data_IF_379905768086
#
_entry.id   IF_379905768086
#
_cell.length_a   1.000
_cell.length_b   1.000
_cell.length_c   1.000
_cell.angle_alpha   90.00
_cell.angle_beta   90.00
_cell.angle_gamma   90.00
#
_symmetry.space_group_name_H-M   'P 1'
#
loop_
_entity.id
_entity.type
_entity.pdbx_description
1 polymer ?
#
# COMPACT_ATOMS: atom_id res chain seq x y z
N UNK A 1 -22.98 1.71 -27.02
CA UNK A 1 -23.55 0.24 -26.07
C UNK A 1 -22.75 -1.14 -26.71
N UNK A 2 -21.94 -1.35 -25.47
CA UNK A 2 -20.99 -2.50 -25.76
C UNK A 2 -21.63 -4.12 -25.88
N UNK A 3 -21.27 -4.61 -27.38
CA UNK A 3 -21.59 -5.54 -27.57
C UNK A 3 -21.35 -6.77 -26.39
N UNK A 4 -22.27 -7.98 -26.28
CA UNK A 4 -22.50 -8.91 -25.15
C UNK A 4 -21.09 -9.48 -25.08
N UNK A 5 -20.09 -9.91 -26.21
CA UNK A 5 -19.31 -10.14 -25.72
C UNK A 5 -18.18 -9.75 -24.96
N UNK A 6 -17.93 -8.46 -25.19
CA UNK A 6 -17.10 -7.24 -24.86
C UNK A 6 -17.38 -7.24 -23.17
N UNK A 7 -18.33 -7.39 -22.71
CA UNK A 7 -18.96 -6.89 -21.52
C UNK A 7 -18.50 -8.27 -20.66
N UNK A 8 -18.75 -9.40 -21.21
CA UNK A 8 -17.93 -10.69 -20.63
C UNK A 8 -16.86 -10.74 -20.19
N UNK A 9 -15.73 -10.30 -21.37
CA UNK A 9 -14.61 -10.55 -21.41
C UNK A 9 -14.23 -9.35 -20.47
N UNK A 10 -14.60 -8.41 -20.44
CA UNK A 10 -14.52 -7.36 -19.39
C UNK A 10 -14.48 -7.54 -18.18
N UNK A 11 -15.56 -9.14 -17.78
CA UNK A 11 -16.23 -8.89 -16.22
C UNK A 11 -14.97 -10.51 -15.76
N UNK A 12 -14.33 -11.34 -17.31
CA UNK A 12 -13.22 -12.12 -17.15
C UNK A 12 -12.30 -11.64 -16.50
N UNK A 13 -11.87 -10.72 -17.34
CA UNK A 13 -10.67 -9.93 -17.03
C UNK A 13 -10.90 -9.42 -15.67
N UNK A 14 -11.93 -8.61 -15.41
CA UNK A 14 -11.36 -8.13 -13.89
C UNK A 14 -11.76 -9.05 -12.57
N UNK A 15 -12.74 -10.68 -12.74
CA UNK A 15 -12.17 -11.68 -11.93
C UNK A 15 -10.83 -12.03 -11.97
N UNK A 16 -10.05 -12.28 -13.14
CA UNK A 16 -8.68 -12.66 -13.34
C UNK A 16 -7.78 -11.29 -11.88
N UNK A 17 -7.83 -10.03 -12.56
CA UNK A 17 -7.37 -9.06 -11.53
C UNK A 17 -7.47 -9.61 -9.97
N UNK A 18 -9.00 -9.81 -9.70
CA UNK A 18 -9.32 -9.18 -8.16
C UNK A 18 -9.13 -10.68 -7.69
N UNK A 19 -8.81 -12.13 -7.96
CA UNK A 19 -8.95 -13.17 -7.41
C UNK A 19 -8.02 -14.14 -8.08
N UNK A 20 -7.74 -14.02 -8.78
CA UNK A 20 -6.46 -14.64 -9.27
C UNK A 20 -5.10 -14.77 -8.67
N UNK A 21 -4.62 -15.76 -7.77
CA UNK A 21 -3.67 -15.93 -7.58
C UNK A 21 -3.28 -14.83 -6.31
N UNK A 22 -4.36 -14.49 -5.52
CA UNK A 22 -4.88 -13.63 -4.40
C UNK A 22 -5.15 -12.30 -5.06
N UNK A 23 -5.36 -11.74 -6.31
CA UNK A 23 -5.26 -10.40 -6.94
C UNK A 23 -4.39 -9.49 -7.10
N UNK A 24 -3.98 -8.53 -7.69
CA UNK A 24 -3.71 -7.99 -8.35
C UNK A 24 -2.86 -6.96 -7.33
N UNK A 25 -3.65 -6.76 -6.38
CA UNK A 25 -2.87 -5.86 -5.22
C UNK A 25 -1.64 -6.66 -4.33
N UNK A 26 -1.92 -7.74 -4.33
CA UNK A 26 -0.69 -8.48 -3.80
C UNK A 26 0.54 -8.57 -4.67
N UNK A 27 0.02 -8.74 -5.89
CA UNK A 27 1.07 -8.96 -6.66
C UNK A 27 1.99 -7.55 -7.11
N UNK A 28 1.45 -6.45 -7.04
CA UNK A 28 2.45 -5.21 -6.64
C UNK A 28 2.82 -5.03 -5.20
N UNK A 29 2.29 -5.82 -4.44
CA UNK A 29 2.96 -5.65 -3.06
C UNK A 29 4.35 -6.96 -3.29
N UNK A 30 4.08 -7.79 -3.72
CA UNK A 30 5.25 -8.78 -3.62
C UNK A 30 6.09 -8.42 -4.63
N UNK A 31 5.65 -7.38 -6.19
CA UNK A 31 6.83 -6.84 -6.64
C UNK A 31 7.75 -5.66 -5.78
N UNK A 32 7.08 -5.00 -4.92
CA UNK A 32 7.72 -4.28 -4.30
C UNK A 32 8.77 -4.67 -3.27
N UNK A 33 7.90 -5.55 -2.29
CA UNK A 33 9.03 -6.85 -1.44
C UNK A 33 9.89 -7.11 -2.47
N UNK A 34 10.26 -7.76 -3.75
CA UNK A 34 11.00 -8.29 -4.73
C UNK A 34 11.87 -7.24 -4.78
N UNK A 35 11.73 -5.86 -5.45
CA UNK A 35 13.02 -4.84 -5.50
C UNK A 35 13.43 -4.49 -4.23
N UNK A 36 12.73 -4.04 -3.08
CA UNK A 36 13.64 -3.88 -1.89
C UNK A 36 14.62 -5.31 -1.45
N UNK A 37 14.11 -6.24 -1.28
CA UNK A 37 14.92 -7.98 -1.16
C UNK A 37 16.25 -7.13 -2.19
N UNK A 38 16.23 -7.23 -3.69
CA UNK A 38 17.29 -7.09 -4.65
C UNK A 38 18.39 -5.85 -4.40
N UNK A 39 17.54 -4.89 -3.70
CA UNK A 39 18.33 -3.43 -3.27
C UNK A 39 19.00 -3.82 -2.23
N UNK A 40 18.46 -4.75 -1.30
CA UNK A 40 19.15 -4.89 -0.18
C UNK A 40 20.38 -5.98 -0.17
N UNK A 41 19.28 -7.13 -0.87
CA UNK A 41 20.81 -8.25 -0.70
C UNK A 41 20.93 -9.27 -2.21
N UNK A 42 20.93 -8.55 -3.21
CA UNK A 42 21.24 -8.57 -4.83
C UNK A 42 22.89 -8.91 -4.68
N UNK A 43 23.04 -10.11 -5.19
CA UNK A 43 24.11 -10.82 -4.61
C UNK A 43 24.32 -12.05 -5.39
N UNK A 44 25.21 -12.76 -5.67
CA UNK A 44 25.95 -14.06 -5.88
C UNK A 44 24.92 -15.15 -4.87
N UNK A 45 24.12 -16.04 -5.25
CA UNK A 45 23.53 -17.19 -4.61
C UNK A 45 22.10 -16.71 -4.30
N UNK A 46 21.86 -15.61 -4.62
CA UNK A 46 20.56 -14.66 -4.41
C UNK A 46 19.51 -15.18 -3.96
N UNK A 47 18.90 -16.63 -5.06
CA UNK A 47 18.10 -16.85 -5.41
C UNK A 47 17.91 -18.67 -3.97
N UNK A 48 19.13 -18.99 -3.76
CA UNK A 48 19.36 -20.02 -2.99
C UNK A 48 18.78 -19.35 -1.36
N UNK A 49 19.42 -18.10 -0.85
CA UNK A 49 18.84 -17.72 -0.03
C UNK A 49 17.59 -17.44 -0.17
N UNK A 50 16.60 -16.74 -0.97
CA UNK A 50 15.58 -16.13 -1.13
C UNK A 50 14.99 -17.23 -2.06
N UNK A 51 14.63 -18.42 -1.58
CA UNK A 51 13.67 -19.26 -2.52
C UNK A 51 12.47 -19.12 -2.66
N UNK A 52 11.72 -18.49 -2.16
CA UNK A 52 9.97 -18.02 -2.18
C UNK A 52 10.23 -16.94 -3.41
N UNK A 53 11.41 -16.68 -3.98
CA UNK A 53 11.26 -15.61 -5.24
C UNK A 53 11.16 -16.45 -6.51
N UNK A 54 12.19 -17.79 -6.55
CA UNK A 54 11.11 -18.95 -7.26
C UNK A 54 9.62 -19.07 -8.01
N UNK A 55 9.26 -19.45 -6.05
CA UNK A 55 7.85 -19.58 -6.34
C UNK A 55 6.94 -18.08 -6.58
N UNK A 56 7.44 -17.36 -6.59
CA UNK A 56 6.85 -16.17 -7.12
C UNK A 56 6.62 -15.57 -7.95
N UNK A 57 8.12 -16.25 -8.87
CA UNK A 57 8.20 -16.36 -10.37
C UNK A 57 6.86 -17.02 -11.25
N UNK A 58 7.15 -18.03 -10.65
CA UNK A 58 6.02 -18.87 -11.11
C UNK A 58 4.46 -18.66 -11.12
N UNK A 59 3.96 -17.81 -9.66
CA UNK A 59 3.12 -17.57 -9.34
C UNK A 59 2.46 -16.47 -10.33
N UNK A 60 3.10 -15.71 -10.26
CA UNK A 60 3.16 -14.19 -11.48
C UNK A 60 3.28 -15.02 -13.15
N UNK A 61 3.98 -16.02 -13.51
CA UNK A 61 3.69 -16.48 -14.78
C UNK A 61 2.27 -16.79 -15.08
N UNK A 62 2.00 -17.71 -13.46
CA UNK A 62 0.42 -18.16 -14.09
C UNK A 62 -0.43 -17.21 -13.91
N UNK A 63 -0.50 -15.88 -13.14
CA UNK A 63 -1.32 -14.52 -13.44
C UNK A 63 -1.00 -14.00 -14.36
N UNK A 64 -0.18 -13.82 -15.08
CA UNK A 64 -0.07 -13.33 -16.82
C UNK A 64 -0.69 -13.93 -17.56
N UNK A 65 -0.47 -15.65 -17.84
CA UNK A 65 -0.76 -16.11 -18.48
C UNK A 65 -2.47 -16.41 -18.54
N UNK A 66 -2.96 -16.25 -17.36
CA UNK A 66 -4.92 -16.32 -17.08
C UNK A 66 -5.04 -15.29 -17.35
N UNK A 67 -4.52 -13.98 -17.18
CA UNK A 67 -4.95 -13.06 -18.13
C UNK A 67 -4.80 -12.42 -19.33
N UNK A 68 -3.96 -12.90 -19.95
CA UNK A 68 -3.24 -12.75 -21.69
C UNK A 68 -4.31 -14.04 -22.10
N UNK A 69 -5.01 -14.81 -21.29
CA UNK A 69 -5.89 -15.91 -21.77
C UNK A 69 -7.28 -15.24 -22.07
N UNK A 70 -8.17 -14.53 -20.84
CA UNK A 70 -9.32 -14.06 -20.41
C UNK A 70 -9.00 -12.59 -21.80
N UNK A 71 -7.71 -11.98 -22.09
CA UNK A 71 -7.73 -10.69 -22.44
C UNK A 71 -7.77 -11.43 -24.16
N UNK A 72 -7.52 -12.60 -24.58
CA UNK A 72 -7.75 -12.75 -25.92
C UNK A 72 -6.30 -12.61 -26.68
N UNK A 73 -4.93 -12.44 -25.88
CA UNK A 73 -4.05 -12.23 -26.54
C UNK A 73 -3.31 -13.41 -26.60
N UNK A 74 -3.27 -13.83 -28.55
CA UNK A 74 -2.28 -14.50 -28.82
C UNK A 74 -1.18 -15.30 -28.56
N UNK A 75 -0.45 -16.38 -28.42
CA UNK A 75 0.64 -16.66 -27.97
C UNK A 75 1.89 -16.33 -29.14
N UNK A 76 1.43 -16.14 -30.54
CA UNK A 76 2.24 -16.50 -31.52
C UNK A 76 1.20 -15.86 -32.45
N UNK A 77 1.26 -14.87 -33.16
CA UNK A 77 1.17 -14.42 -34.42
C UNK A 77 2.26 -14.58 -35.82
N UNK A 78 2.36 -15.19 -36.18
CA UNK A 78 3.55 -15.38 -37.52
C UNK A 78 3.42 -13.61 -38.38
N UNK A 79 4.65 -13.19 -38.13
CA UNK A 79 4.52 -11.49 -38.18
C UNK A 79 4.88 -10.61 -37.54
N UNK A 80 4.76 -11.08 -36.22
CA UNK A 80 5.07 -10.26 -34.77
C UNK A 80 5.95 -9.76 -34.70
N UNK A 81 6.27 -8.80 -34.14
CA UNK A 81 7.65 -8.40 -33.65
C UNK A 81 8.09 -8.57 -32.47
N UNK A 82 7.28 -9.40 -31.60
CA UNK A 82 7.81 -10.50 -30.77
C UNK A 82 8.13 -11.62 -31.18
N UNK A 83 8.36 -11.68 -32.49
CA UNK A 83 8.32 -13.59 -32.72
C UNK A 83 9.78 -14.20 -32.52
N UNK A 84 10.93 -13.18 -32.47
CA UNK A 84 12.34 -13.11 -31.67
C UNK A 84 12.50 -13.10 -30.46
N UNK A 85 11.83 -12.90 -29.78
CA UNK A 85 12.03 -12.88 -28.13
C UNK A 85 12.49 -13.58 -27.60
N UNK A 86 13.39 -13.89 -26.66
CA UNK A 86 13.74 -14.98 -26.06
C UNK A 86 13.03 -15.01 -25.01
N UNK A 87 12.43 -16.22 -24.66
CA UNK A 87 11.48 -16.43 -23.24
C UNK A 87 12.25 -17.54 -22.62
N UNK A 88 13.11 -16.91 -21.72
CA UNK A 88 14.24 -17.41 -20.76
C UNK A 88 13.19 -18.00 -19.72
N UNK A 89 13.06 -19.60 -19.62
CA UNK A 89 12.31 -19.95 -18.47
C UNK A 89 13.53 -19.92 -17.51
N UNK A 90 12.73 -19.55 -16.19
CA UNK A 90 13.91 -19.71 -14.69
C UNK A 90 14.51 -21.24 -15.21
N UNK A 91 15.56 -21.32 -14.64
CA UNK A 91 16.46 -22.82 -14.61
C UNK A 91 15.57 -23.94 -14.47
N UNK A 92 15.36 -24.92 -15.50
CA UNK A 92 15.42 -26.34 -15.16
C UNK A 92 17.02 -26.83 -14.50
N UNK A 93 16.96 -27.33 -13.46
CA UNK A 93 18.02 -27.66 -12.17
C UNK A 93 19.36 -27.80 -13.50
N UNK A 94 20.57 -27.54 -13.41
CA UNK A 94 21.47 -27.95 -14.05
C UNK A 94 22.22 -27.78 -12.68
N UNK A 95 22.08 -29.16 -12.41
CA UNK A 95 23.05 -30.21 -11.49
C UNK A 95 23.84 -29.26 -10.92
N UNK A 96 24.54 -28.81 -9.84
CA UNK A 96 25.13 -28.09 -8.98
C UNK A 96 26.15 -29.10 -7.72
N UNK A 97 26.41 -30.35 -8.93
CA UNK A 97 27.50 -31.38 -8.48
C UNK A 97 28.94 -30.92 -8.80
N UNK A 98 29.10 -30.20 -9.91
CA UNK A 98 30.31 -30.26 -10.43
C UNK A 98 30.64 -28.13 -10.27
N UNK A 99 31.01 -28.10 -9.19
CA UNK A 99 32.38 -26.63 -8.24
C UNK A 99 32.01 -26.95 -7.06
N UNK A 100 32.23 -27.63 -6.20
CA UNK A 100 33.09 -27.35 -4.75
C UNK A 100 34.06 -28.13 -4.71
N UNK A 101 35.61 -27.63 -5.06
CA UNK A 101 36.61 -27.93 -4.73
C UNK A 101 37.66 -26.69 -5.32
N UNK A 102 37.82 -25.45 -4.30
CA UNK A 102 38.94 -25.19 -3.83
C UNK A 102 39.14 -24.38 -2.78
N UNK A 103 39.88 -24.87 -1.18
CA UNK A 103 40.20 -24.37 -0.48
C UNK A 103 39.74 -23.21 0.56
N UNK A 104 39.86 -23.95 1.84
CA UNK A 104 39.83 -23.11 2.94
C UNK A 104 41.39 -22.77 3.22
N UNK A 105 41.65 -22.20 3.85
CA UNK A 105 42.43 -21.67 4.71
C UNK A 105 42.50 -20.22 5.45
N UNK A 106 42.23 -21.07 6.77
CA UNK A 106 42.24 -20.24 7.68
C UNK A 106 43.55 -19.37 8.48
N UNK A 107 43.28 -18.41 8.69
CA UNK A 107 44.67 -17.49 9.83
C UNK A 107 43.52 -16.33 10.43
N UNK A 108 43.50 -15.79 11.79
CA UNK A 108 44.12 -16.37 12.85
C UNK A 108 44.02 -14.70 13.50
N UNK A 109 43.73 -14.74 14.59
CA UNK A 109 44.12 -13.57 15.91
C UNK A 109 43.33 -12.52 16.30
N UNK A 110 42.73 -12.59 17.56
CA UNK A 110 41.99 -12.20 18.31
C UNK A 110 42.70 -10.35 18.93
N UNK A 111 42.10 -9.53 20.09
CA UNK A 111 40.85 -9.52 20.96
C UNK A 111 40.46 -8.24 20.89
N UNK A 112 39.28 -7.85 21.44
CA UNK A 112 38.95 -6.61 22.27
C UNK A 112 38.49 -5.50 21.68
N UNK A 113 37.24 -5.44 21.64
CA UNK A 113 36.56 -3.92 21.92
C UNK A 113 35.37 -4.37 22.77
N UNK A 114 34.92 -3.53 24.12
CA UNK A 114 33.80 -3.56 24.67
C UNK A 114 33.44 -2.29 24.21
N UNK A 115 31.80 -2.52 23.45
CA UNK A 115 31.17 -1.72 23.29
C UNK A 115 30.21 -1.56 24.50
N UNK A 116 30.78 -0.36 25.28
CA UNK A 116 29.66 0.25 25.98
C UNK A 116 28.30 0.71 25.69
N UNK A 117 27.28 -0.38 25.52
CA UNK A 117 26.20 0.00 25.33
C UNK A 117 25.20 1.20 26.31
N UNK A 118 25.46 2.39 25.89
CA UNK A 118 24.63 3.47 26.26
C UNK A 118 23.92 3.85 24.57
N UNK A 119 22.88 3.28 24.75
CA UNK A 119 21.43 3.37 24.23
C UNK A 119 21.18 5.04 24.31
N UNK A 120 21.77 5.83 23.18
CA UNK A 120 21.33 7.37 23.24
C UNK A 120 20.17 7.91 23.15
N UNK A 121 19.06 8.12 24.56
CA UNK A 121 17.96 8.93 24.25
C UNK A 121 17.98 9.41 23.13
N UNK A 122 18.71 9.98 22.28
CA UNK A 122 18.43 11.15 21.08
C UNK A 122 17.50 10.38 20.09
N UNK A 123 18.22 8.79 19.61
CA UNK A 123 17.93 7.69 18.84
C UNK A 123 16.10 7.44 19.20
N UNK A 124 16.21 7.71 20.50
CA UNK A 124 14.76 7.19 21.02
C UNK A 124 13.91 8.12 20.42
N UNK A 125 14.02 9.92 20.57
CA UNK A 125 13.12 10.80 20.32
C UNK A 125 12.97 11.09 19.17
N UNK A 126 13.92 10.65 18.16
CA UNK A 126 14.02 11.03 17.22
C UNK A 126 13.17 9.56 16.21
N UNK A 127 13.26 8.26 16.80
CA UNK A 127 11.93 7.06 16.58
C UNK A 127 10.94 7.55 16.92
N UNK A 128 10.54 7.98 17.84
CA UNK A 128 9.32 8.55 18.03
C UNK A 128 8.60 9.67 16.80
N UNK A 129 9.72 10.51 16.98
CA UNK A 129 9.00 12.00 15.85
C UNK A 129 8.54 11.08 14.34
N UNK A 130 9.59 10.17 14.20
CA UNK A 130 9.21 9.57 12.43
C UNK A 130 8.08 8.94 12.72
N UNK A 131 7.75 8.26 14.00
CA UNK A 131 6.83 6.86 13.81
C UNK A 131 5.60 8.50 14.01
N UNK A 132 5.29 9.49 14.69
CA UNK A 132 4.52 10.05 14.55
C UNK A 132 4.61 10.66 13.27
N UNK A 133 5.11 11.13 12.55
CA UNK A 133 5.26 11.66 10.93
C UNK A 133 4.71 10.72 9.77
N UNK A 134 4.98 9.32 10.24
CA UNK A 134 3.97 8.33 9.28
C UNK A 134 2.70 8.27 9.89
N UNK A 135 2.54 8.34 10.93
CA UNK A 135 1.17 8.35 11.22
C UNK A 135 -0.24 9.27 11.04
N UNK A 136 0.94 10.55 11.30
CA UNK A 136 -0.05 11.73 10.33
C UNK A 136 0.02 11.73 8.30
N UNK A 137 0.69 11.01 8.00
CA UNK A 137 0.56 10.33 6.61
C UNK A 137 -0.56 9.88 6.50
N UNK A 138 -0.62 8.63 7.01
CA UNK A 138 -1.54 7.67 6.76
C UNK A 138 -2.75 8.20 7.49
N UNK A 139 -3.16 9.58 8.04
CA UNK A 139 -4.29 9.96 8.00
C UNK A 139 -4.58 11.21 7.09
N UNK A 140 -3.58 11.43 6.44
CA UNK A 140 -3.65 12.52 4.93
C UNK A 140 -4.33 11.39 4.22
N UNK A 141 -3.38 10.24 3.39
CA UNK A 141 -3.55 9.23 2.86
C UNK A 141 -5.63 9.09 3.00
N UNK A 142 -5.63 8.36 4.15
CA UNK A 142 -6.58 8.15 4.67
C UNK A 142 -8.19 8.77 4.15
N UNK A 143 -8.32 10.00 4.44
CA UNK A 143 -8.98 11.32 4.33
C UNK A 143 -8.77 11.72 3.06
N UNK A 144 -7.94 11.27 2.13
CA UNK A 144 -7.93 11.68 0.54
C UNK A 144 -8.60 10.02 0.67
N UNK A 145 -8.30 9.06 0.23
CA UNK A 145 -9.36 7.60 -0.25
C UNK A 145 -10.71 7.66 0.25
N UNK A 146 -10.94 8.61 1.58
CA UNK A 146 -12.54 8.53 2.32
C UNK A 146 -13.49 9.47 1.13
N UNK A 147 -12.70 10.71 0.89
CA UNK A 147 -13.05 11.67 -0.26
C UNK A 147 -14.24 11.47 -1.09
N UNK A 148 -13.04 10.61 -2.01
CA UNK A 148 -13.57 10.03 -3.21
C UNK A 148 -14.55 9.05 -3.17
N UNK A 149 -14.80 8.19 -2.08
CA UNK A 149 -15.65 7.40 -2.07
C UNK A 149 -17.01 7.66 -0.51
N UNK A 150 -17.32 8.83 -0.64
CA UNK A 150 -18.11 9.05 0.47
C UNK A 150 -18.97 9.93 0.09
N UNK A 151 -20.13 9.60 0.51
CA UNK A 151 -21.90 9.96 0.41
C UNK A 151 -21.36 11.51 0.41
N UNK A 152 -21.34 11.58 1.74
CA UNK A 152 -20.81 12.52 2.76
C UNK A 152 -19.78 13.35 3.59
N UNK A 153 -19.81 14.61 3.72
CA UNK A 153 -18.91 15.15 4.84
C UNK A 153 -18.13 14.03 5.70
N UNK A 154 -17.04 14.34 5.98
CA UNK A 154 -16.54 13.74 7.69
C UNK A 154 -16.81 13.34 8.55
N UNK A 155 -18.00 14.33 9.00
CA UNK A 155 -18.99 15.07 9.98
C UNK A 155 -19.90 13.82 9.83
N UNK A 156 -20.66 13.71 8.44
CA UNK A 156 -21.55 12.59 8.28
C UNK A 156 -21.23 11.42 8.44
N UNK A 157 -20.25 10.81 7.98
CA UNK A 157 -19.39 9.25 8.09
C UNK A 157 -19.13 8.93 9.25
N UNK A 158 -18.98 10.18 9.97
CA UNK A 158 -18.58 9.60 11.75
C UNK A 158 -19.65 9.35 12.14
N UNK A 159 -20.86 10.45 12.33
CA UNK A 159 -22.31 9.96 12.70
C UNK A 159 -22.57 8.87 12.28
N UNK A 160 -22.41 8.20 10.58
CA UNK A 160 -23.36 6.96 10.04
C UNK A 160 -22.53 5.88 10.82
N UNK A 161 -21.44 5.78 11.32
CA UNK A 161 -20.47 4.63 11.68
C UNK A 161 -20.80 4.85 13.39
N UNK A 162 -20.84 6.45 13.95
CA UNK A 162 -21.11 5.80 15.61
C UNK A 162 -22.68 5.40 15.58
N UNK A 163 -24.10 5.54 14.80
CA UNK A 163 -25.20 5.55 15.08
C UNK A 163 -25.30 4.31 14.32
N UNK A 164 -24.54 3.99 13.57
CA UNK A 164 -24.69 2.19 13.10
C UNK A 164 -24.24 1.51 14.24
N UNK A 165 -22.92 1.56 15.07
CA UNK A 165 -22.36 0.80 16.12
C UNK A 165 -23.07 0.74 17.02
N UNK A 166 -24.09 1.91 16.98
CA UNK A 166 -25.30 1.76 18.31
C UNK A 166 -26.53 1.43 18.21
N UNK A 167 -26.76 1.06 17.02
CA UNK A 167 -27.99 0.10 16.48
C UNK A 167 -27.71 -1.08 16.73
N UNK A 168 -26.22 -1.93 16.09
CA UNK A 168 -26.03 -3.48 16.16
C UNK A 168 -25.47 -3.73 17.91
N UNK A 169 -25.17 -2.48 18.66
CA UNK A 169 -24.47 -2.43 20.04
C UNK A 169 -26.46 -2.83 20.50
N UNK A 170 -27.35 -2.01 20.19
CA UNK A 170 -28.91 -2.21 20.46
C UNK A 170 -29.47 -3.70 20.45
N UNK A 171 -29.29 -3.71 19.49
CA UNK A 171 -29.80 -5.01 18.66
C UNK A 171 -29.31 -6.43 19.24
N UNK A 172 -28.04 -6.26 19.45
CA UNK A 172 -26.93 -7.30 20.22
C UNK A 172 -27.73 -7.63 21.91
N UNK A 173 -27.42 -6.67 22.35
CA UNK A 173 -28.50 -6.55 23.61
C UNK A 173 -30.10 -7.33 24.10
N UNK A 174 -30.56 -6.67 23.06
CA UNK A 174 -31.77 -7.03 23.30
C UNK A 174 -32.28 -8.57 22.56
N UNK A 175 -31.66 -8.78 22.05
CA UNK A 175 -31.84 -10.08 21.09
C UNK A 175 -32.27 -11.27 22.27
N UNK A 176 -31.41 -11.40 23.39
CA UNK A 176 -31.83 -12.30 24.16
C UNK A 176 -33.18 -11.66 24.85
N UNK A 177 -34.31 -10.84 24.69
CA UNK A 177 -34.82 -10.66 25.57
C UNK A 177 -36.49 -11.03 24.84
N UNK A 178 -36.97 -11.33 25.85
CA UNK A 178 -38.42 -11.76 25.27
C UNK A 178 -39.54 -11.21 24.74
N UNK A 179 -38.81 -9.67 24.27
CA UNK A 179 -39.52 -8.75 23.88
C UNK A 179 -39.77 -9.06 22.25
N UNK A 180 -41.40 -8.32 21.69
CA UNK A 180 -41.75 -8.54 20.05
C UNK A 180 -40.68 -8.14 19.73
N UNK A 181 -40.31 -9.02 18.45
CA UNK A 181 -39.23 -8.61 17.62
C UNK A 181 -39.33 -7.05 17.05
N UNK A 182 -40.98 -6.42 16.92
CA UNK A 182 -40.73 -5.18 16.53
C UNK A 182 -40.49 -4.13 17.38
N UNK A 183 -40.54 -4.04 18.27
CA UNK A 183 -40.04 -3.24 19.89
C UNK A 183 -38.45 -3.36 19.71
N UNK A 184 -37.69 -4.45 19.91
CA UNK A 184 -36.25 -4.47 19.65
C UNK A 184 -35.47 -3.86 18.20
N UNK A 185 -36.93 -3.83 17.49
CA UNK A 185 -36.10 -3.03 15.82
C UNK A 185 -36.42 -1.64 16.37
N UNK A 186 -36.99 -1.03 16.61
CA UNK A 186 -37.95 0.28 16.74
C UNK A 186 -37.03 1.06 18.21
N UNK A 187 -36.47 0.30 18.91
CA UNK A 187 -35.43 1.24 20.12
C UNK A 187 -34.03 0.69 19.56
N UNK A 188 -33.59 -0.16 18.41
CA UNK A 188 -32.33 -0.15 17.98
C UNK A 188 -32.05 0.87 17.06
N UNK A 189 -33.31 1.17 15.84
CA UNK A 189 -33.08 2.31 15.14
C UNK A 189 -33.81 3.62 16.31
N UNK A 190 -33.81 3.67 16.95
CA UNK A 190 -33.80 5.16 17.60
C UNK A 190 -32.91 5.77 18.00
N UNK A 191 -32.16 4.08 18.92
CA UNK A 191 -30.87 4.92 19.54
C UNK A 191 -29.44 4.96 18.68
N UNK A 192 -29.42 4.33 16.99
CA UNK A 192 -29.27 4.91 15.79
C UNK A 192 -29.00 6.47 15.57
N UNK A 193 -30.64 6.72 15.48
CA UNK A 193 -31.30 8.17 14.91
C UNK A 193 -30.23 9.31 15.97
N UNK A 194 -30.77 8.49 17.61
CA UNK A 194 -30.05 9.67 18.34
C UNK A 194 -28.69 9.86 18.60
N UNK A 195 -27.88 9.05 18.29
CA UNK A 195 -26.74 9.15 18.62
C UNK A 195 -25.80 9.56 17.36
N UNK A 196 -26.71 9.38 16.05
CA UNK A 196 -26.30 10.31 14.99
C UNK A 196 -26.47 11.66 14.71
N UNK A 197 -27.92 11.79 15.64
CA UNK A 197 -28.12 13.45 15.56
C UNK A 197 -27.18 14.37 16.71
N UNK A 198 -27.09 13.49 17.92
CA UNK A 198 -26.00 14.06 18.65
C UNK A 198 -24.47 13.92 18.23
N UNK A 199 -23.86 12.91 18.09
CA UNK A 199 -22.77 12.85 17.60
C UNK A 199 -22.54 13.67 15.94
N UNK A 200 -23.28 13.85 15.19
CA UNK A 200 -23.72 15.16 14.08
C UNK A 200 -23.69 16.49 14.93
N UNK A 201 -24.05 16.82 15.37
CA UNK A 201 -24.24 18.30 16.50
C UNK A 201 -22.80 18.17 17.03
N UNK A 202 -22.16 17.59 17.60
CA UNK A 202 -21.45 17.69 18.65
C UNK A 202 -19.75 17.26 18.02
N UNK A 203 -20.03 16.74 16.44
CA UNK A 203 -18.59 16.79 15.97
C UNK A 203 -18.02 18.35 15.95
N UNK A 204 -16.66 18.27 16.79
CA UNK A 204 -15.52 18.89 15.82
C UNK A 204 -14.78 19.11 14.77
N UNK A 205 -15.17 17.81 14.06
CA UNK A 205 -14.64 17.81 12.42
C UNK A 205 -15.27 19.04 11.36
N UNK A 206 -14.59 18.84 10.40
CA UNK A 206 -15.18 19.99 9.41
C UNK A 206 -16.28 19.00 8.75
N UNK A 207 -17.32 19.95 7.67
CA UNK A 207 -18.20 19.34 7.37
C UNK A 207 -17.89 19.22 5.58
N UNK A 208 -16.41 19.27 5.07
CA UNK A 208 -16.07 19.31 3.79
C UNK A 208 -14.72 18.80 3.94
N UNK A 209 -14.65 17.54 3.20
CA UNK A 209 -13.35 16.40 3.16
C UNK A 209 -12.10 17.70 2.66
N UNK A 210 -12.20 18.27 1.84
CA UNK A 210 -11.27 19.36 1.56
C UNK A 210 -10.50 20.13 2.42
N UNK A 211 -11.31 20.64 3.18
CA UNK A 211 -11.16 21.64 4.32
C UNK A 211 -10.31 20.91 5.65
N UNK A 212 -10.69 19.51 5.63
CA UNK A 212 -9.90 18.46 6.34
C UNK A 212 -8.87 17.97 6.04
N UNK A 213 -8.39 18.24 4.48
CA UNK A 213 -7.05 17.40 3.77
C UNK A 213 -6.50 18.81 4.23
N UNK A 214 -6.54 19.73 3.93
CA UNK A 214 -6.15 21.35 4.13
C UNK A 214 -5.58 21.62 5.60
N UNK A 215 -6.33 21.19 6.85
CA UNK A 215 -6.11 21.24 7.89
C UNK A 215 -4.57 20.54 8.15
N UNK A 216 -5.13 19.15 7.61
CA UNK A 216 -4.19 17.64 7.68
C UNK A 216 -2.66 18.22 7.49
N UNK A 217 -2.75 19.04 6.05
CA UNK A 217 -1.79 18.99 5.24
C UNK A 217 -0.68 20.48 5.85
N UNK A 218 -1.74 21.35 6.22
CA UNK A 218 -0.97 22.65 6.73
C UNK A 218 -0.31 22.31 8.30
N UNK A 219 -0.89 20.99 9.03
CA UNK A 219 -0.19 20.93 10.30
C UNK A 219 0.83 19.93 9.99
N UNK A 220 0.98 19.51 8.26
CA UNK A 220 2.31 18.46 8.43
C UNK A 220 3.48 18.88 8.23
N UNK A 221 4.61 18.71 8.71
CA UNK A 221 6.30 19.66 8.45
C UNK A 221 6.68 18.47 7.60
N UNK A 222 6.72 18.87 6.21
CA UNK A 222 7.32 17.71 5.36
C UNK A 222 9.15 17.79 5.03
N UNK A 223 9.28 16.71 5.06
CA UNK A 223 10.97 16.10 4.74
C UNK A 223 11.54 16.40 3.90
N UNK A 224 10.14 15.97 2.06
CA UNK A 224 10.67 15.94 1.16
C UNK A 224 9.54 17.22 0.66
N UNK A 225 10.54 18.75 0.79
CA UNK A 225 10.28 20.05 0.82
C UNK A 225 9.86 20.20 -1.02
N UNK A 226 10.55 19.28 -1.53
CA UNK A 226 10.02 19.33 -3.36
C UNK A 226 8.87 18.97 -3.67
N UNK A 227 8.75 18.04 -3.07
CA UNK A 227 7.26 16.89 -3.39
C UNK A 227 6.47 17.81 -3.19
N UNK A 228 6.20 18.49 -2.11
CA UNK A 228 5.60 18.75 -0.98
C UNK A 228 4.50 20.31 -1.69
N UNK A 229 5.97 21.10 -2.48
CA UNK A 229 5.79 22.25 -2.96
C UNK A 229 5.07 21.97 -4.44
N UNK A 230 5.18 20.69 -5.16
CA UNK A 230 4.80 20.65 -6.34
C UNK A 230 3.17 20.20 -6.29
N UNK A 231 2.98 19.63 -5.08
CA UNK A 231 1.62 19.65 -4.54
C UNK A 231 0.89 20.46 -4.46
N UNK A 232 1.64 21.62 -3.81
CA UNK A 232 1.21 22.76 -3.13
C UNK A 232 0.39 23.61 -4.46
N UNK A 233 1.51 23.61 -5.36
CA UNK A 233 1.07 24.40 -6.84
C UNK A 233 -0.19 23.33 -7.63
N UNK A 234 -0.16 22.03 -7.70
CA UNK A 234 -0.85 21.55 -8.48
C UNK A 234 -2.33 22.25 -7.52
N UNK A 235 -2.77 21.93 -6.24
CA UNK A 235 -4.11 22.13 -6.23
C UNK A 235 -4.20 23.80 -6.27
N UNK A 236 -3.03 24.74 -5.93
CA UNK A 236 -3.08 26.37 -6.63
C UNK A 236 -3.71 26.16 -7.85
N UNK A 237 -3.42 25.45 -8.86
CA UNK A 237 -3.71 25.38 -10.34
C UNK A 237 -5.01 24.56 -10.58
N UNK A 238 -5.37 23.80 -10.21
CA UNK A 238 -6.55 22.75 -10.57
C UNK A 238 -7.82 23.39 -9.30
N UNK A 239 -7.40 24.20 -8.30
CA UNK A 239 -8.36 24.81 -7.26
C UNK A 239 -9.12 23.16 -6.29
N UNK A 240 -8.76 22.04 -6.33
CA UNK A 240 -9.13 21.01 -5.98
C UNK A 240 -7.27 20.32 -5.92
N UNK A 241 -8.49 19.16 -5.13
CA UNK A 241 -6.66 17.90 -4.32
C UNK A 241 -6.84 16.99 -5.01
N UNK A 242 -6.17 16.31 -6.06
CA UNK A 242 -6.29 15.47 -6.92
C UNK A 242 -5.24 14.11 -5.68
N UNK A 243 -6.42 13.14 -5.63
CA UNK A 243 -5.60 11.91 -5.02
C UNK A 243 -4.53 11.17 -5.55
N UNK A 244 -3.84 10.99 -6.93
CA UNK A 244 -3.01 10.86 -7.19
C UNK A 244 -2.07 11.39 -6.85
N UNK A 245 -1.81 12.63 -6.67
CA UNK A 245 -1.08 13.68 -6.07
C UNK A 245 -0.72 13.78 -5.01
N UNK A 246 -1.52 13.48 -4.45
CA UNK A 246 -1.53 13.43 -2.37
C UNK A 246 -0.80 11.79 -2.60
N UNK A 247 -1.09 10.55 -2.99
CA UNK A 247 -0.74 9.68 -3.33
C UNK A 247 0.92 9.74 -3.68
N UNK A 248 1.12 9.94 -4.70
CA UNK A 248 2.89 10.09 -5.57
C UNK A 248 3.65 11.00 -4.48
N UNK A 249 3.22 12.49 -3.62
CA UNK A 249 4.18 12.88 -2.66
C UNK A 249 4.13 12.04 -1.59
N UNK A 250 2.80 11.20 -0.52
CA UNK A 250 3.07 10.26 0.25
C UNK A 250 4.34 9.43 -0.03
N UNK A 251 3.92 9.00 -1.51
CA UNK A 251 5.56 7.89 -1.61
C UNK A 251 6.54 8.59 -1.36
N UNK A 252 6.66 9.91 -2.16
CA UNK A 252 7.72 10.78 -2.23
C UNK A 252 8.19 10.72 -0.39
N UNK A 253 7.64 10.98 0.18
CA UNK A 253 8.08 11.80 1.60
C UNK A 253 8.14 10.28 2.85
N UNK A 254 7.47 8.71 2.39
CA UNK A 254 8.15 7.77 2.78
C UNK A 254 9.32 7.21 2.71
N UNK A 255 9.71 7.36 1.35
CA UNK A 255 10.81 7.52 0.58
C UNK A 255 11.60 8.53 1.59
N UNK A 256 11.70 9.71 1.56
CA UNK A 256 12.33 10.66 2.55
C UNK A 256 12.63 9.92 3.93
N UNK A 257 11.56 9.69 4.54
CA UNK A 257 11.69 8.96 6.02
C UNK A 257 12.96 7.36 6.09
N UNK A 258 12.39 6.91 5.30
CA UNK A 258 13.29 6.26 5.20
C UNK A 258 14.57 6.17 4.82
N UNK A 259 15.11 7.08 4.18
CA UNK A 259 16.25 7.59 3.63
C UNK A 259 17.09 8.73 5.32
N UNK A 260 16.53 9.34 5.78
CA UNK A 260 16.37 9.91 7.04
C UNK A 260 16.82 8.47 8.10
N UNK A 261 15.74 7.96 8.48
CA UNK A 261 15.89 6.88 9.23
C UNK A 261 17.45 6.16 9.10
N UNK A 262 18.17 5.64 8.12
CA UNK A 262 18.86 4.92 7.83
C UNK A 262 20.00 5.63 7.85
N UNK A 263 20.43 6.85 7.58
CA UNK A 263 21.30 7.82 7.32
C UNK A 263 21.84 7.35 5.97
N UNK A 264 21.26 6.98 5.39
CA UNK A 264 21.75 6.15 3.47
C UNK A 264 21.48 7.68 2.75
N UNK A 265 22.36 8.42 2.41
CA UNK A 265 22.16 9.45 0.92
C UNK A 265 22.31 8.57 0.25
N UNK A 266 21.09 7.80 0.13
CA UNK A 266 21.20 7.07 -1.45
C UNK A 266 21.36 7.92 -2.77
N UNK A 267 22.07 8.01 -3.78
CA UNK A 267 23.03 8.43 -4.93
C UNK A 267 21.73 9.23 -5.67
N UNK A 268 20.76 9.08 -5.34
CA UNK A 268 19.87 9.77 -6.57
C UNK A 268 19.70 10.37 -7.30
N UNK A 269 20.36 11.42 -7.19
CA UNK A 269 21.57 12.23 -8.35
C UNK A 269 21.63 11.54 -9.59
N UNK A 270 21.98 10.22 -10.22
CA UNK A 270 22.01 9.67 -11.05
C UNK A 270 20.62 9.81 -11.77
N UNK A 271 19.12 9.42 -11.51
CA UNK A 271 18.12 9.71 -11.79
C UNK A 271 17.55 10.37 -11.99
N UNK A 272 18.51 11.85 -11.33
CA UNK A 272 17.48 13.14 -11.54
C UNK A 272 17.79 14.23 -12.78
N UNK A 273 19.10 13.27 -13.34
CA UNK A 273 19.72 13.87 -15.06
C UNK A 273 19.43 13.26 -16.03
N UNK A 274 17.81 12.84 -15.86
CA UNK A 274 17.40 11.73 -16.97
C UNK A 274 16.50 12.14 -17.77
N UNK A 275 15.62 13.18 -17.04
CA UNK A 275 14.60 13.83 -17.65
C UNK A 275 14.75 15.82 -18.03
#
# INVERSE_FOLDING_TARGET
MFKSREKRQLASIQEVINNHSQGIYKRIDENRELMELLVRDGGPGFLERNSWVVSWLESQDAFLEALRKVAGLSVNKPGSPMEGYPRPRPYLAVDLSMQTEVSHAQDGVAPGVNIHTDEPKDDADEFARLKEKRKQLYAIEHACRESNGAIGGPRFNFAAVSGSTAFLAVLALLWSTRLPGWSVFLCSVTACISVFFLTYRHSTRPLEWDGLIDKLLAGYDPIDMESYRRLQTDIGENGYIDQWRVRDWVGAERTAIRIERHGVTVPYDFLRKIV
#
